data_IF_625778132017
#
_entry.id   IF_625778132017
#
_cell.length_a   1.000
_cell.length_b   1.000
_cell.length_c   1.000
_cell.angle_alpha   90.00
_cell.angle_beta   90.00
_cell.angle_gamma   90.00
#
_symmetry.space_group_name_H-M   'P 1'
#
loop_
_entity.id
_entity.type
_entity.pdbx_description
1 polymer ?
#
# COMPACT_ATOMS: atom_id res chain seq x y z
N UNK A 1 4.15 7.12 15.44
CA UNK A 1 2.47 7.77 15.79
C UNK A 1 1.31 7.13 16.25
N UNK A 2 0.82 6.13 15.41
CA UNK A 2 -0.22 5.53 15.69
C UNK A 2 -0.51 5.01 17.03
N UNK A 3 0.48 4.86 17.59
CA UNK A 3 0.27 3.90 18.71
C UNK A 3 0.80 5.23 20.03
N UNK A 4 1.08 6.08 19.94
CA UNK A 4 1.76 7.44 20.68
C UNK A 4 0.57 7.84 21.41
N UNK A 5 -0.48 8.14 21.10
CA UNK A 5 -1.36 8.86 21.71
C UNK A 5 -2.70 8.56 20.73
N UNK A 6 -3.31 7.48 21.51
CA UNK A 6 -4.87 6.88 21.54
C UNK A 6 -5.94 8.28 22.12
N UNK A 7 -5.08 9.15 22.43
CA UNK A 7 -6.16 9.84 23.48
C UNK A 7 -6.92 11.06 22.50
N UNK A 8 -6.23 11.11 21.14
CA UNK A 8 -6.85 12.62 20.57
C UNK A 8 -7.07 12.21 18.92
N UNK A 9 -8.22 11.65 19.10
CA UNK A 9 -8.98 11.10 17.55
C UNK A 9 -8.71 12.26 16.19
N UNK A 10 -8.40 13.38 16.64
CA UNK A 10 -8.06 14.46 16.10
C UNK A 10 -6.54 14.31 15.07
N UNK A 11 -5.89 13.65 15.83
CA UNK A 11 -4.37 13.27 15.19
C UNK A 11 -4.21 12.39 14.24
N UNK A 12 -5.34 11.15 14.54
CA UNK A 12 -5.95 10.20 13.47
C UNK A 12 -6.07 10.54 11.83
N UNK A 13 -6.78 11.91 12.19
CA UNK A 13 -7.77 12.37 10.77
C UNK A 13 -6.34 12.89 9.91
N UNK A 14 -5.65 13.59 10.19
CA UNK A 14 -4.16 13.95 9.52
C UNK A 14 -3.16 12.81 9.39
N UNK A 15 -3.19 12.14 10.32
CA UNK A 15 -2.00 10.53 9.82
C UNK A 15 -2.94 9.73 9.30
N UNK A 16 -4.14 9.73 8.62
CA UNK A 16 -4.71 8.89 7.59
C UNK A 16 -5.92 9.34 6.51
N UNK A 17 -5.03 10.33 5.81
CA UNK A 17 -5.62 11.82 4.83
C UNK A 17 -5.64 10.31 3.58
N UNK A 18 -5.44 9.49 3.82
CA UNK A 18 -5.26 8.42 2.66
C UNK A 18 -6.74 7.47 2.86
N UNK A 19 -7.43 7.87 3.92
CA UNK A 19 -8.82 7.26 4.25
C UNK A 19 -9.95 7.31 3.52
N UNK A 20 -10.84 6.85 3.16
CA UNK A 20 -12.17 7.70 3.10
C UNK A 20 -12.78 8.05 4.03
N UNK A 21 -14.07 8.88 4.02
CA UNK A 21 -14.68 9.31 5.19
C UNK A 21 -15.43 7.79 5.99
N UNK A 22 -15.84 7.03 5.12
CA UNK A 22 -16.72 5.90 6.01
C UNK A 22 -15.33 5.00 6.87
N UNK A 23 -14.75 4.31 6.00
CA UNK A 23 -13.09 4.36 7.04
C UNK A 23 -12.54 5.01 8.45
N UNK A 24 -12.62 5.90 8.12
CA UNK A 24 -12.45 6.98 9.32
C UNK A 24 -13.20 7.14 10.37
N UNK A 25 -15.07 7.22 9.78
CA UNK A 25 -15.47 6.84 10.89
C UNK A 25 -15.85 5.45 11.36
N UNK A 26 -15.57 4.32 10.94
CA UNK A 26 -15.31 3.19 11.24
C UNK A 26 -14.69 2.77 12.37
N UNK A 27 -13.23 3.69 12.26
CA UNK A 27 -12.20 3.65 13.20
C UNK A 27 -12.52 4.59 14.53
N UNK A 28 -13.29 5.85 14.08
CA UNK A 28 -13.46 6.27 15.19
C UNK A 28 -14.75 5.70 16.07
N UNK A 29 -15.52 5.31 15.48
CA UNK A 29 -16.53 4.23 16.43
C UNK A 29 -16.13 3.28 17.02
N UNK A 30 -15.24 2.55 16.60
CA UNK A 30 -14.26 1.56 17.16
C UNK A 30 -13.37 2.48 18.60
N UNK A 31 -12.76 3.44 18.36
CA UNK A 31 -11.81 4.18 19.41
C UNK A 31 -13.06 4.77 20.25
N UNK A 32 -14.23 5.30 19.94
CA UNK A 32 -15.03 5.98 20.79
C UNK A 32 -15.74 5.17 21.38
N UNK A 33 -15.83 3.80 21.83
CA UNK A 33 -16.62 2.43 22.07
C UNK A 33 -15.55 2.76 23.47
N UNK A 34 -14.24 3.16 23.80
CA UNK A 34 -13.73 2.48 24.64
C UNK A 34 -13.97 4.27 25.44
N UNK A 35 -13.84 4.89 25.13
CA UNK A 35 -14.00 6.23 25.72
C UNK A 35 -15.48 6.75 25.79
N UNK A 36 -16.13 7.32 26.93
CA UNK A 36 -15.46 7.44 28.33
C UNK A 36 -14.63 5.87 28.94
N UNK A 37 -13.59 6.07 29.23
CA UNK A 37 -12.95 4.52 30.02
C UNK A 37 -14.27 3.96 30.82
N UNK A 38 -15.04 2.69 30.13
CA UNK A 38 -15.93 2.17 31.36
C UNK A 38 -15.03 0.92 32.04
N UNK A 39 -15.46 1.11 33.55
CA UNK A 39 -14.49 0.58 34.67
C UNK A 39 -14.55 -1.20 34.26
N UNK A 40 -14.97 -1.20 32.99
CA UNK A 40 -14.82 -2.46 32.42
C UNK A 40 -13.11 -2.95 32.79
N UNK A 41 -12.62 -4.31 33.92
CA UNK A 41 -11.43 -4.40 33.71
C UNK A 41 -10.48 -4.98 32.41
N UNK A 42 -11.19 -5.45 31.64
CA UNK A 42 -10.54 -6.24 30.18
C UNK A 42 -10.08 -4.92 29.27
N UNK A 43 -10.96 -3.52 29.15
CA UNK A 43 -11.01 -2.13 28.90
C UNK A 43 -9.53 -1.43 29.10
N UNK A 44 -9.42 -1.45 30.74
CA UNK A 44 -8.17 -1.13 31.00
C UNK A 44 -7.28 -1.97 30.97
N UNK A 45 -7.17 -3.13 31.17
CA UNK A 45 -5.98 -4.03 30.60
C UNK A 45 -5.73 -3.79 28.78
N UNK A 46 -6.68 -3.96 27.73
CA UNK A 46 -6.41 -3.49 26.48
C UNK A 46 -5.91 -2.28 25.83
N UNK A 47 -6.22 -0.73 26.96
CA UNK A 47 -5.81 0.27 26.78
C UNK A 47 -3.99 0.21 27.39
N UNK A 48 -4.10 -0.49 28.51
CA UNK A 48 -2.69 -0.92 28.61
C UNK A 48 -2.01 -1.64 27.80
N UNK A 49 -2.31 -2.31 27.61
CA UNK A 49 -1.41 -3.42 26.07
C UNK A 49 -1.40 -2.62 25.27
N UNK A 50 -2.13 -1.84 24.54
CA UNK A 50 -2.07 -0.76 23.61
C UNK A 50 -1.25 0.00 23.72
N UNK A 51 -1.02 0.68 25.01
CA UNK A 51 -0.14 1.72 25.38
C UNK A 51 1.62 1.48 25.20
N UNK A 52 1.67 -0.01 25.96
CA UNK A 52 3.17 -0.68 25.74
C UNK A 52 3.66 -1.40 24.29
N UNK A 53 2.78 -1.49 23.42
CA UNK A 53 3.21 -1.54 22.23
C UNK A 53 3.85 -0.95 21.51
N UNK A 54 3.97 0.93 21.61
CA UNK A 54 4.47 1.63 20.63
C UNK A 54 6.40 1.08 21.28
N UNK A 55 6.46 1.43 22.65
CA UNK A 55 7.64 1.08 23.25
C UNK A 55 8.47 -0.19 22.88
N UNK A 56 7.56 -1.11 23.05
CA UNK A 56 7.97 -2.65 22.81
C UNK A 56 8.76 -2.60 20.80
N UNK A 57 7.43 -1.66 20.07
CA UNK A 57 8.01 -1.66 18.44
C UNK A 57 9.59 -0.95 18.23
N UNK A 58 9.94 0.27 19.13
CA UNK A 58 10.48 1.14 19.29
C UNK A 58 12.09 0.29 19.76
N UNK A 59 11.70 -0.18 20.54
CA UNK A 59 12.63 -1.03 21.64
C UNK A 59 13.79 -2.71 20.68
N UNK A 60 12.54 -2.99 19.71
CA UNK A 60 12.87 -3.69 18.69
C UNK A 60 13.34 -3.56 17.82
N UNK A 61 13.24 -2.49 17.17
CA UNK A 61 13.45 -1.54 16.06
C UNK A 61 14.98 -1.39 16.40
N UNK A 62 15.17 -0.65 17.66
CA UNK A 62 16.55 -0.31 18.03
C UNK A 62 17.50 -1.05 17.92
N UNK A 63 17.10 -2.47 19.07
CA UNK A 63 17.74 -3.85 18.94
C UNK A 63 18.26 -4.49 17.46
N UNK A 64 17.44 -4.55 16.99
CA UNK A 64 17.28 -4.99 15.32
C UNK A 64 18.29 -4.57 14.48
N UNK A 65 18.04 -2.76 14.58
CA UNK A 65 19.25 -2.17 14.04
C UNK A 65 20.60 -2.32 14.35
N UNK A 66 20.58 -2.33 15.98
CA UNK A 66 22.07 -2.23 16.21
C UNK A 66 22.74 -3.73 15.87
N UNK A 67 21.62 -4.87 15.94
CA UNK A 67 22.56 -6.48 15.18
C UNK A 67 22.67 -6.77 13.47
N UNK A 68 22.48 -4.90 13.19
CA UNK A 68 22.20 -5.42 11.54
C UNK A 68 21.75 -6.01 10.97
N UNK A 69 20.16 -6.48 12.01
CA UNK A 69 19.14 -6.70 10.95
C UNK A 69 17.39 -5.89 11.06
N UNK A 70 16.80 -6.26 10.20
CA UNK A 70 15.65 -5.70 9.85
C UNK A 70 14.61 -6.31 9.18
N UNK A 71 13.42 -6.48 9.58
CA UNK A 71 12.33 -7.29 8.71
C UNK A 71 11.69 -6.25 7.65
N UNK A 72 11.18 -6.80 6.84
CA UNK A 72 10.60 -6.23 5.71
C UNK A 72 10.07 -4.54 5.75
N UNK A 73 9.13 -4.63 6.21
CA UNK A 73 8.46 -3.44 7.27
C UNK A 73 9.18 -2.47 7.29
N UNK A 74 10.10 -2.47 8.51
CA UNK A 74 11.44 -2.06 9.41
C UNK A 74 12.27 -1.21 7.68
N UNK A 75 12.63 -2.16 7.07
CA UNK A 75 13.52 -1.66 5.53
C UNK A 75 12.89 -0.69 4.88
N UNK A 76 11.20 -1.04 4.38
CA UNK A 76 10.42 0.05 3.72
C UNK A 76 10.61 0.98 4.31
N UNK A 77 10.15 0.88 5.95
CA UNK A 77 10.16 2.46 6.36
C UNK A 77 11.50 3.36 6.40
N UNK A 78 12.44 2.31 6.80
CA UNK A 78 14.00 3.47 6.63
C UNK A 78 14.20 3.93 5.43
N UNK A 79 14.10 3.54 4.07
CA UNK A 79 14.18 3.69 3.33
C UNK A 79 13.24 4.85 2.58
N UNK A 80 11.63 5.05 3.15
CA UNK A 80 11.03 6.02 2.78
C UNK A 80 11.20 7.06 3.68
N UNK A 81 11.34 7.29 4.96
CA UNK A 81 12.55 7.97 5.81
C UNK A 81 13.45 8.62 5.08
N UNK A 82 15.17 7.97 4.83
CA UNK A 82 15.80 8.24 4.49
C UNK A 82 15.70 8.75 2.72
N UNK A 83 14.68 8.72 2.15
CA UNK A 83 14.26 8.95 0.79
C UNK A 83 13.64 10.79 1.08
N UNK A 84 13.09 10.89 2.53
CA UNK A 84 12.29 12.51 2.95
C UNK A 84 13.30 13.11 3.20
N UNK A 85 14.28 12.53 3.60
CA UNK A 85 15.55 13.49 4.17
C UNK A 85 16.44 13.82 3.17
N UNK A 86 16.61 13.45 1.44
CA UNK A 86 17.90 12.96 0.85
C UNK A 86 18.83 12.44 1.45
N UNK A 87 18.56 11.63 1.97
CA UNK A 87 19.82 10.69 2.46
C UNK A 87 20.20 9.49 1.52
N UNK A 88 19.44 8.99 0.80
CA UNK A 88 20.08 8.08 -0.06
C UNK A 88 20.69 7.69 -1.31
N UNK A 89 22.22 7.77 -1.16
CA UNK A 89 23.14 7.22 -2.39
C UNK A 89 22.68 6.50 -3.21
N UNK A 90 21.98 6.31 -4.02
CA UNK A 90 21.48 5.68 -5.09
C UNK A 90 23.19 5.56 -6.25
N UNK A 91 23.63 4.35 -6.70
CA UNK A 91 24.39 4.15 -7.45
C UNK A 91 24.03 3.87 -8.67
N UNK A 92 22.61 4.12 -9.51
CA UNK A 92 21.92 4.17 -10.50
C UNK A 92 21.38 5.49 -11.06
N UNK A 93 22.41 5.31 -12.57
CA UNK A 93 21.65 6.84 -13.19
C UNK A 93 20.05 6.84 -13.52
N UNK A 94 19.43 5.98 -13.79
CA UNK A 94 18.02 5.33 -14.32
C UNK A 94 18.04 4.50 -13.47
N UNK A 95 16.48 3.92 -13.20
CA UNK A 95 15.80 2.65 -12.38
C UNK A 95 14.77 2.90 -13.24
N UNK A 96 14.02 1.75 -13.96
CA UNK A 96 13.20 1.83 -14.65
C UNK A 96 11.76 0.90 -13.53
N UNK A 97 11.02 1.14 -13.37
CA UNK A 97 9.42 0.07 -13.02
C UNK A 97 8.41 -0.03 -13.64
N UNK A 98 8.33 -1.35 -14.06
CA UNK A 98 7.75 -1.79 -15.04
C UNK A 98 6.71 -2.93 -14.29
N UNK A 99 4.95 -2.89 -14.48
CA UNK A 99 4.14 -3.64 -14.20
C UNK A 99 3.76 -3.70 -12.52
N UNK A 100 4.13 -2.07 -11.91
CA UNK A 100 3.45 -2.64 -10.52
C UNK A 100 2.27 -1.97 -10.23
N UNK A 101 1.43 -2.91 -9.26
CA UNK A 101 -0.07 -2.46 -9.12
C UNK A 101 0.00 -1.90 -7.72
N UNK A 102 -0.96 -2.31 -6.65
CA UNK A 102 -1.02 -1.61 -5.45
C UNK A 102 0.19 -1.58 -5.04
N UNK A 103 0.30 0.23 -4.32
CA UNK A 103 1.50 0.32 -3.69
C UNK A 103 1.37 0.67 -2.28
N UNK A 104 1.94 0.54 -1.28
CA UNK A 104 1.86 0.56 0.17
C UNK A 104 2.42 2.29 0.16
N UNK A 105 2.25 2.77 1.23
CA UNK A 105 2.72 4.14 1.52
C UNK A 105 4.58 4.69 1.48
N UNK A 106 5.13 3.59 1.78
CA UNK A 106 6.42 3.44 2.09
C UNK A 106 6.79 3.81 0.46
N UNK A 107 6.13 3.02 -0.13
CA UNK A 107 6.72 2.34 -1.97
C UNK A 107 5.95 3.99 -2.43
N UNK A 108 4.84 4.23 -2.12
CA UNK A 108 4.79 5.52 -3.00
C UNK A 108 5.89 6.87 -2.37
N UNK A 109 6.32 6.68 -1.89
CA UNK A 109 7.25 8.02 -0.53
C UNK A 109 8.37 7.83 -1.35
N UNK A 110 9.25 6.70 -1.53
CA UNK A 110 10.23 6.47 -2.00
C UNK A 110 10.42 6.24 -3.79
N UNK A 111 9.20 6.14 -4.76
CA UNK A 111 8.91 6.34 -6.09
C UNK A 111 8.75 7.72 -5.93
N UNK A 112 8.10 8.62 -5.61
CA UNK A 112 7.98 9.86 -5.08
C UNK A 112 9.08 10.92 -5.54
N UNK A 113 9.87 10.17 -4.31
CA UNK A 113 11.05 10.83 -4.33
C UNK A 113 12.36 10.34 -5.38
N UNK A 114 11.91 9.19 -6.12
CA UNK A 114 12.95 8.39 -7.34
C UNK A 114 12.52 9.94 -8.34
N UNK A 115 11.41 10.18 -8.71
CA UNK A 115 10.34 10.91 -9.86
C UNK A 115 11.10 12.42 -9.28
N UNK A 116 10.79 12.49 -8.03
CA UNK A 116 11.44 13.97 -8.48
C UNK A 116 12.95 14.16 -8.22
N UNK A 117 13.61 13.45 -7.81
CA UNK A 117 15.02 13.03 -8.74
C UNK A 117 15.39 12.93 -10.34
N UNK A 118 14.11 12.93 -11.06
CA UNK A 118 14.68 12.76 -12.19
C UNK A 118 15.33 11.09 -12.73
N UNK A 119 15.03 10.10 -11.77
CA UNK A 119 16.11 9.20 -11.53
C UNK A 119 15.64 7.79 -12.11
N UNK A 120 13.34 8.34 -12.24
CA UNK A 120 13.17 7.38 -12.01
C UNK A 120 12.34 6.86 -13.45
N UNK A 121 11.83 5.64 -14.23
CA UNK A 121 10.99 5.98 -15.63
C UNK A 121 9.77 4.63 -14.76
N UNK A 122 8.37 4.85 -15.30
CA UNK A 122 7.62 4.42 -15.35
C UNK A 122 6.79 4.00 -15.99
N UNK A 123 6.68 2.45 -16.24
CA UNK A 123 6.06 1.15 -17.54
C UNK A 123 4.75 0.69 -16.92
N UNK A 124 3.34 0.88 -17.13
CA UNK A 124 2.25 1.22 -16.66
C UNK A 124 1.59 -0.22 -17.83
N UNK A 125 0.81 -1.39 -17.04
CA UNK A 125 -0.14 -2.01 -17.69
C UNK A 125 -1.62 -1.03 -18.39
N UNK A 126 -1.25 -0.60 -19.66
CA UNK A 126 -2.54 0.21 -19.37
C UNK A 126 -3.08 -0.07 -20.89
N UNK A 127 -2.53 -0.90 -21.44
CA UNK A 127 -3.03 -0.84 -22.74
C UNK A 127 -4.58 -1.27 -23.20
N UNK A 128 -4.91 -1.94 -22.05
CA UNK A 128 -6.62 -2.22 -22.15
C UNK A 128 -7.62 -1.57 -22.14
N UNK A 129 -8.78 -0.90 -23.12
CA UNK A 129 -9.47 -0.08 -22.81
C UNK A 129 -10.21 -0.09 -21.52
N UNK A 130 -10.44 -1.25 -21.28
CA UNK A 130 -10.98 -1.74 -19.55
C UNK A 130 -10.06 -0.82 -18.67
N UNK A 131 -8.93 -0.53 -18.68
CA UNK A 131 -8.27 0.09 -17.56
C UNK A 131 -8.36 1.47 -17.37
N UNK A 132 -8.87 2.12 -18.72
CA UNK A 132 -9.58 3.66 -18.94
C UNK A 132 -10.75 3.72 -18.47
N UNK A 133 -11.80 2.71 -18.16
CA UNK A 133 -13.07 2.56 -17.50
C UNK A 133 -13.13 2.82 -16.02
N UNK A 134 -13.78 3.91 -15.39
CA UNK A 134 -13.36 4.66 -13.85
C UNK A 134 -14.77 3.53 -13.45
N UNK A 135 -15.35 3.07 -13.71
CA UNK A 135 -16.13 1.48 -13.67
C UNK A 135 -15.74 0.39 -13.16
N UNK A 136 -14.59 -0.03 -13.44
CA UNK A 136 -13.79 -1.12 -13.57
C UNK A 136 -12.87 -0.73 -12.26
N UNK A 137 -13.33 -1.62 -10.91
CA UNK A 137 -12.50 -1.55 -9.97
C UNK A 137 -10.99 -2.48 -9.84
N UNK A 138 -10.64 -3.48 -11.35
CA UNK A 138 -10.03 -3.58 -11.32
C UNK A 138 -8.52 -2.87 -11.54
N UNK A 139 -8.65 -2.08 -12.31
CA UNK A 139 -7.73 -0.96 -13.13
C UNK A 139 -7.35 0.27 -12.15
N UNK A 140 -8.14 0.34 -10.53
CA UNK A 140 -8.05 1.61 -9.25
C UNK A 140 -6.88 1.84 -9.01
N UNK A 141 -5.76 1.27 -9.03
CA UNK A 141 -4.30 1.55 -8.73
C UNK A 141 -3.77 1.75 -9.60
N UNK A 142 -3.80 0.86 -10.72
CA UNK A 142 -3.18 0.84 -12.36
C UNK A 142 -3.33 2.62 -12.77
N UNK A 143 -4.52 3.18 -12.50
CA UNK A 143 -4.75 4.75 -12.91
C UNK A 143 -4.74 5.74 -11.46
N UNK A 144 -4.49 5.31 -10.73
CA UNK A 144 -4.03 6.21 -9.44
C UNK A 144 -2.42 6.15 -9.44
N UNK A 145 -1.77 5.25 -9.48
CA UNK A 145 -0.26 5.40 -10.11
C UNK A 145 0.41 5.64 -11.43
N UNK A 146 -0.90 6.17 -12.44
CA UNK A 146 -0.65 6.68 -13.89
C UNK A 146 -0.61 7.98 -13.56
N UNK A 147 -1.90 8.56 -12.69
CA UNK A 147 -1.55 9.91 -12.28
C UNK A 147 -0.22 10.59 -11.00
N UNK A 148 -0.03 9.66 -10.58
CA UNK A 148 1.14 9.85 -9.25
C UNK A 148 2.73 9.68 -10.33
N UNK A 149 2.22 8.59 -10.69
CA UNK A 149 3.60 8.43 -11.98
C UNK A 149 3.44 8.18 -12.68
N UNK A 150 3.21 9.17 -13.95
CA UNK A 150 3.06 9.27 -15.36
C UNK A 150 4.08 8.28 -16.20
N UNK A 151 4.01 7.13 -16.70
CA UNK A 151 4.77 6.99 -17.97
C UNK A 151 5.62 8.01 -18.70
N UNK A 152 7.23 7.94 -18.93
CA UNK A 152 7.33 8.72 -20.40
C UNK A 152 7.00 8.24 -21.81
N UNK A 153 6.60 6.87 -21.43
CA UNK A 153 6.20 5.67 -22.82
C UNK A 153 4.56 5.48 -23.06
N UNK A 154 4.14 6.19 -23.85
CA UNK A 154 2.97 6.08 -24.29
C UNK A 154 2.62 4.84 -25.27
N UNK A 155 2.12 3.95 -25.12
CA UNK A 155 1.54 2.84 -26.23
C UNK A 155 -0.02 3.39 -26.84
N UNK A 156 0.15 3.68 -27.97
CA UNK A 156 -0.74 4.03 -28.70
C UNK A 156 -1.69 2.79 -28.36
N UNK A 157 -3.04 2.73 -27.88
CA UNK A 157 -4.61 2.33 -28.12
C UNK A 157 -4.68 1.07 -28.93
N UNK A 158 -4.97 1.62 -30.08
CA UNK A 158 -5.18 0.98 -31.99
C UNK A 158 -4.01 -0.03 -31.83
N UNK A 159 -2.89 -0.34 -31.13
CA UNK A 159 -1.75 -1.34 -31.82
C UNK A 159 -2.16 -2.57 -30.94
N UNK A 160 -3.11 -2.64 -29.97
CA UNK A 160 -3.25 -3.10 -29.12
C UNK A 160 -4.13 -4.19 -29.44
N UNK A 161 -3.90 -5.63 -29.67
CA UNK A 161 -4.98 -6.89 -30.37
C UNK A 161 -5.79 -7.32 -28.63
N UNK A 162 -7.29 -7.26 -29.17
CA UNK A 162 -7.97 -7.37 -28.39
C UNK A 162 -7.98 -8.28 -27.73
N UNK A 163 -7.64 -8.90 -26.48
CA UNK A 163 -8.00 -9.99 -25.92
C UNK A 163 -9.31 -11.21 -26.65
N UNK A 164 -9.31 -12.19 -26.86
CA UNK A 164 -9.94 -13.42 -26.76
C UNK A 164 -10.65 -13.91 -25.48
N UNK A 165 -11.84 -13.70 -25.11
CA UNK A 165 -12.37 -13.70 -23.56
C UNK A 165 -13.64 -15.03 -23.89
N UNK A 166 -12.85 -16.15 -23.17
CA UNK A 166 -14.16 -17.17 -23.39
C UNK A 166 -14.10 -17.45 -21.77
N UNK A 167 -15.46 -17.29 -21.15
CA UNK A 167 -15.80 -17.40 -19.33
C UNK A 167 -16.28 -19.23 -19.81
N UNK A 168 -15.99 -20.11 -19.64
CA UNK A 168 -16.55 -21.67 -19.21
C UNK A 168 -17.18 -22.32 -17.96
N UNK A 169 -18.45 -22.32 -17.90
CA UNK A 169 -18.99 -22.45 -16.04
C UNK A 169 -18.79 -24.16 -15.80
N UNK A 170 -18.13 -24.06 -15.16
CA UNK A 170 -18.02 -25.57 -14.50
C UNK A 170 -17.85 -25.83 -12.88
N UNK A 171 -19.05 -26.68 -12.61
CA UNK A 171 -19.95 -26.67 -11.47
C UNK A 171 -19.04 -26.76 -10.67
N UNK A 172 -18.09 -27.55 -10.25
CA UNK A 172 -17.16 -28.31 -9.52
C UNK A 172 -15.49 -27.91 -9.50
N UNK A 173 -14.85 -27.05 -8.32
CA UNK A 173 -13.33 -26.94 -8.10
C UNK A 173 -12.58 -27.86 -8.54
N UNK A 174 -12.84 -29.54 -8.39
CA UNK A 174 -12.87 -30.80 -9.07
C UNK A 174 -12.69 -31.00 -10.28
N UNK A 175 -13.99 -30.24 -11.05
CA UNK A 175 -14.08 -30.44 -12.51
C UNK A 175 -13.22 -28.83 -13.48
N UNK A 176 -13.09 -28.07 -12.60
CA UNK A 176 -12.35 -26.74 -13.42
C UNK A 176 -10.64 -27.09 -13.08
N UNK A 177 -10.32 -28.09 -12.24
CA UNK A 177 -8.85 -28.53 -12.61
C UNK A 177 -8.46 -29.26 -13.46
N UNK A 178 -9.46 -30.59 -13.89
CA UNK A 178 -10.01 -31.22 -14.72
C UNK A 178 -9.77 -30.56 -16.22
N UNK A 179 -10.76 -29.21 -16.36
CA UNK A 179 -10.78 -28.90 -17.30
C UNK A 179 -9.67 -28.23 -18.23
N UNK A 180 -8.68 -27.86 -16.88
CA UNK A 180 -7.24 -27.19 -17.50
C UNK A 180 -6.19 -27.93 -18.47
N UNK A 181 -6.69 -29.30 -18.86
CA UNK A 181 -5.79 -29.98 -19.46
C UNK A 181 -6.67 -30.07 -20.80
N UNK A 182 -8.10 -29.43 -20.89
CA UNK A 182 -8.60 -29.64 -21.81
C UNK A 182 -8.04 -28.28 -22.81
N UNK A 183 -7.80 -27.03 -22.44
CA UNK A 183 -7.33 -25.72 -22.80
C UNK A 183 -5.95 -25.66 -22.82
N UNK A 184 -5.16 -26.28 -22.12
CA UNK A 184 -3.60 -26.52 -22.74
C UNK A 184 -3.02 -27.45 -23.55
#
# INVERSE_FOLDING_TARGET
KLFSNVTDLREIESDFSFLDAEQIAAIRSFWSSFYPVNDSPNQKEFLHVWQLLFSLYESLREKLAHEGKGYEGMIFRDVAESAAEDGLNLPYKKIVFVGLNALTKAEESFLGYLRDKGVADFYWDYASPMVMDADNKASFFVRRNQQLFPSQYVLPLDEIDQPRIEVIGIPSGIGQSKHVHTIL
#
